data_IF_416651602807
#
_entry.id   IF_416651602807
#
_cell.length_a   1.000
_cell.length_b   1.000
_cell.length_c   1.000
_cell.angle_alpha   90.00
_cell.angle_beta   90.00
_cell.angle_gamma   90.00
#
_symmetry.space_group_name_H-M   'P 1'
#
loop_
_entity.id
_entity.type
_entity.pdbx_description
1 polymer ?
#
# COMPACT_ATOMS: atom_id res chain seq x y z
N UNK A 1 15.53 10.84 8.14
CA UNK A 1 14.52 9.69 8.63
C UNK A 1 14.21 8.29 7.74
N UNK A 2 14.37 7.20 8.19
CA UNK A 2 13.89 6.42 6.56
C UNK A 2 12.44 6.19 6.67
N UNK A 3 11.67 6.21 5.69
CA UNK A 3 10.13 5.90 5.90
C UNK A 3 9.74 4.99 6.21
N UNK A 4 8.73 4.90 6.88
CA UNK A 4 8.05 3.55 7.42
C UNK A 4 6.96 3.49 6.53
N UNK A 5 6.80 2.04 6.38
CA UNK A 5 6.10 1.19 5.16
C UNK A 5 5.28 0.37 6.27
N UNK A 6 4.00 0.38 5.94
CA UNK A 6 3.62 -0.93 6.46
C UNK A 6 2.93 -1.67 5.22
N UNK A 7 3.03 -2.95 5.32
CA UNK A 7 2.78 -3.76 4.85
C UNK A 7 1.29 -4.82 5.14
N UNK A 8 0.66 -5.31 4.44
CA UNK A 8 -0.78 -5.62 5.61
C UNK A 8 -1.02 -6.69 4.19
N UNK A 9 -1.14 -7.84 4.53
CA UNK A 9 -1.46 -8.89 3.64
C UNK A 9 -1.80 -9.99 4.57
N UNK A 10 -2.89 -11.13 4.42
CA UNK A 10 -3.46 -11.84 5.27
C UNK A 10 -2.02 -13.19 4.77
N UNK A 11 -1.43 -13.69 3.35
CA UNK A 11 -0.58 -14.32 3.27
C UNK A 11 0.85 -14.05 4.00
N UNK A 12 1.59 -14.94 5.09
CA UNK A 12 2.41 -14.00 5.79
C UNK A 12 3.72 -14.57 5.12
N UNK A 13 3.81 -15.30 4.21
CA UNK A 13 4.92 -15.57 3.37
C UNK A 13 5.37 -14.06 2.09
N UNK A 14 4.43 -13.61 1.53
CA UNK A 14 4.62 -12.35 0.97
C UNK A 14 5.11 -11.01 1.83
N UNK A 15 4.18 -10.44 3.07
CA UNK A 15 4.61 -10.27 3.76
C UNK A 15 6.39 -9.96 4.26
N UNK A 16 6.43 -11.55 4.44
CA UNK A 16 7.92 -11.41 4.59
C UNK A 16 8.77 -11.44 3.69
N UNK A 17 8.36 -11.43 2.78
CA UNK A 17 8.72 -11.58 1.17
C UNK A 17 9.04 -9.76 0.97
N UNK A 18 8.19 -9.00 0.81
CA UNK A 18 8.13 -7.35 0.75
C UNK A 18 8.86 -7.02 1.86
N UNK A 19 8.94 -7.65 3.11
CA UNK A 19 9.80 -6.88 4.53
C UNK A 19 11.04 -7.09 4.72
N UNK A 20 11.71 -8.22 4.14
CA UNK A 20 12.65 -8.19 3.67
C UNK A 20 13.71 -7.42 2.93
N UNK A 21 12.56 -7.57 1.79
CA UNK A 21 13.55 -6.45 0.32
C UNK A 21 13.00 -5.02 0.94
N UNK A 22 12.15 -4.42 1.75
CA UNK A 22 12.32 -3.34 1.63
C UNK A 22 13.27 -2.93 2.84
N UNK A 23 13.81 -3.79 4.01
CA UNK A 23 14.73 -3.55 4.73
C UNK A 23 16.27 -3.35 4.33
N UNK A 24 16.23 -4.21 3.20
CA UNK A 24 17.46 -3.69 2.89
C UNK A 24 17.74 -2.48 2.21
N UNK A 25 16.75 -1.86 1.98
CA UNK A 25 16.93 -0.56 1.58
C UNK A 25 16.90 0.32 2.05
N UNK A 26 16.72 -0.12 3.55
CA UNK A 26 16.96 0.67 4.93
C UNK A 26 15.41 1.33 5.24
N UNK A 27 13.94 1.01 4.92
CA UNK A 27 12.66 1.23 4.92
C UNK A 27 12.79 0.78 6.29
N UNK A 28 12.07 1.06 7.60
CA UNK A 28 11.62 0.83 8.48
C UNK A 28 9.89 0.41 7.77
N UNK A 29 9.92 -1.51 8.90
CA UNK A 29 8.67 -2.05 7.99
C UNK A 29 8.06 -2.44 8.95
N UNK A 30 6.40 -2.43 9.15
CA UNK A 30 5.30 -2.65 10.39
C UNK A 30 4.62 -3.73 9.34
N UNK A 31 4.05 -4.36 9.94
CA UNK A 31 3.02 -5.82 9.07
C UNK A 31 1.84 -5.69 10.11
N UNK A 32 0.73 -6.08 8.85
CA UNK A 32 -0.47 -6.47 9.43
C UNK A 32 -0.30 -7.81 8.69
N UNK A 33 -1.76 -8.69 9.06
CA UNK A 33 -1.75 -9.75 8.62
C UNK A 33 -3.81 -9.59 8.09
N UNK A 34 -4.62 -8.70 8.60
CA UNK A 34 -5.74 -8.48 7.71
C UNK A 34 -6.23 -6.95 8.15
N UNK A 35 -6.88 -6.81 7.16
CA UNK A 35 -7.73 -5.04 7.46
C UNK A 35 -7.62 -4.80 8.11
N UNK A 36 -8.93 -5.15 9.56
CA UNK A 36 -8.71 -4.57 10.54
C UNK A 36 -7.43 -4.33 11.21
N UNK A 37 -6.55 -5.12 11.48
CA UNK A 37 -4.79 -4.61 12.41
C UNK A 37 -4.46 -3.84 11.40
N UNK A 38 -4.52 -3.61 9.74
CA UNK A 38 -4.66 -2.70 9.08
C UNK A 38 -3.93 -1.32 9.15
N UNK A 39 -5.65 -1.52 9.41
CA UNK A 39 -6.46 0.13 9.59
C UNK A 39 -5.71 0.62 11.65
N UNK A 40 -5.86 -0.49 12.11
CA UNK A 40 -5.15 -0.11 13.73
C UNK A 40 -4.00 0.60 13.47
N UNK A 41 -3.07 -0.23 12.57
CA UNK A 41 -1.54 -0.13 12.57
C UNK A 41 -1.35 1.50 11.84
N UNK A 42 -2.44 1.78 10.84
CA UNK A 42 -2.41 2.81 10.29
C UNK A 42 -2.59 4.27 11.55
N UNK A 43 -3.14 3.99 12.53
CA UNK A 43 -3.48 5.00 13.10
C UNK A 43 -2.45 4.82 14.22
N UNK A 44 -2.20 3.89 14.58
CA UNK A 44 -0.90 4.30 15.74
C UNK A 44 0.42 4.58 15.06
N UNK A 45 0.79 3.53 14.17
CA UNK A 45 2.27 3.65 13.69
C UNK A 45 2.57 4.79 12.85
N UNK A 46 1.46 5.42 12.16
CA UNK A 46 1.32 6.53 11.03
C UNK A 46 2.38 6.31 10.08
N UNK A 47 2.57 4.93 9.50
CA UNK A 47 3.37 4.96 8.29
C UNK A 47 3.30 5.98 6.90
N UNK A 48 3.82 6.05 6.36
CA UNK A 48 4.39 7.27 5.71
C UNK A 48 4.04 6.68 3.73
N UNK A 49 3.57 5.22 4.18
CA UNK A 49 3.36 4.52 2.99
C UNK A 49 2.97 3.64 3.33
N UNK A 50 1.63 2.77 2.50
CA UNK A 50 1.12 1.25 2.83
C UNK A 50 1.04 0.27 1.61
N UNK A 51 1.29 -0.53 1.77
CA UNK A 51 1.12 -2.02 0.81
C UNK A 51 -0.26 -2.46 1.42
N UNK A 52 -1.26 -2.58 0.30
CA UNK A 52 -1.79 -3.06 0.90
C UNK A 52 -2.89 -3.83 0.00
N UNK A 53 -3.23 -5.48 0.43
CA UNK A 53 -3.60 -6.44 -0.48
C UNK A 53 -5.14 -6.25 -0.47
N UNK A 54 -5.64 -6.32 -1.51
CA UNK A 54 -7.05 -6.21 -1.94
C UNK A 54 -8.22 -7.20 -1.04
N UNK A 55 -7.19 -8.58 -1.32
CA UNK A 55 -8.11 -9.46 -0.78
C UNK A 55 -7.81 -10.06 0.69
N UNK A 56 -8.58 -9.48 1.74
CA UNK A 56 -8.11 -10.14 2.87
C UNK A 56 -9.19 -10.74 3.86
N UNK A 57 -9.19 -11.26 4.75
CA UNK A 57 -10.58 -11.89 5.69
C UNK A 57 -11.22 -10.46 6.66
N UNK A 58 -12.10 -10.10 7.02
CA UNK A 58 -12.67 -9.37 8.16
C UNK A 58 -12.90 -8.12 6.99
N UNK A 59 -11.75 -7.18 6.55
CA UNK A 59 -12.22 -6.07 5.86
C UNK A 59 -11.20 -5.94 4.81
N UNK A 60 -11.35 -5.95 3.57
CA UNK A 60 -10.44 -5.71 2.45
C UNK A 60 -9.63 -4.85 2.75
N UNK A 61 -8.91 -4.99 1.44
CA UNK A 61 -8.49 -3.16 0.96
C UNK A 61 -8.92 -2.38 0.61
N UNK A 62 -9.96 -2.55 -0.35
CA UNK A 62 -10.72 -1.37 -0.60
C UNK A 62 -11.24 -0.72 0.77
N UNK A 63 -11.96 -1.41 1.64
CA UNK A 63 -12.73 -1.23 2.53
C UNK A 63 -11.95 -0.39 3.69
N UNK A 64 -10.33 -0.69 3.63
CA UNK A 64 -9.14 0.08 4.26
C UNK A 64 -8.80 1.24 3.42
N UNK A 65 -8.61 1.09 2.46
CA UNK A 65 -8.30 2.49 1.18
C UNK A 65 -9.31 3.81 1.56
N UNK A 66 -10.64 3.03 1.46
CA UNK A 66 -11.82 4.25 1.55
C UNK A 66 -12.11 4.79 3.10
N UNK A 67 -11.55 3.78 3.95
CA UNK A 67 -11.75 4.29 5.77
C UNK A 67 -10.50 5.32 5.55
N UNK A 68 -9.52 5.22 5.47
CA UNK A 68 -8.62 6.57 5.37
C UNK A 68 -8.68 7.58 4.79
N UNK A 69 -9.40 7.27 3.78
CA UNK A 69 -9.20 8.32 2.78
C UNK A 69 -10.21 9.44 2.88
N UNK A 70 -11.08 9.07 4.00
CA UNK A 70 -11.90 9.53 4.42
C UNK A 70 -11.47 10.58 5.72
N UNK A 71 -10.85 10.51 6.34
CA UNK A 71 -9.71 10.61 7.45
C UNK A 71 -8.92 11.91 6.91
N UNK A 72 -8.79 13.32 7.60
CA UNK A 72 -7.55 14.45 7.30
C UNK A 72 -6.31 13.73 7.47
N UNK A 73 -6.14 12.96 8.56
CA UNK A 73 -4.53 12.70 8.76
C UNK A 73 -3.98 11.53 7.83
N UNK A 74 -5.33 10.98 7.36
CA UNK A 74 -4.37 9.32 5.94
C UNK A 74 -5.12 9.93 5.07
N UNK A 75 -5.72 10.98 4.41
CA UNK A 75 -6.15 11.29 3.21
C UNK A 75 -5.22 10.99 1.75
N UNK A 76 -4.38 11.62 2.29
CA UNK A 76 -3.06 11.82 1.35
C UNK A 76 -2.17 10.45 1.31
N UNK A 77 -2.23 9.53 2.28
CA UNK A 77 -1.44 8.73 2.47
C UNK A 77 -1.28 7.96 1.09
N UNK A 78 -0.12 7.64 0.81
CA UNK A 78 0.12 7.04 -0.79
C UNK A 78 -0.22 5.07 0.20
N UNK A 79 -0.50 4.64 -1.13
CA UNK A 79 -1.30 3.53 -1.50
C UNK A 79 -0.84 2.43 -2.70
N UNK A 80 -0.07 1.60 -2.14
CA UNK A 80 0.27 0.31 -3.12
C UNK A 80 -0.57 -0.74 -3.08
N UNK A 81 -1.88 -0.87 -4.09
CA UNK A 81 -2.40 -2.38 -3.82
C UNK A 81 -2.25 -3.00 -4.38
N UNK A 82 -2.06 -4.38 -3.73
CA UNK A 82 -1.67 -6.02 -4.40
C UNK A 82 -2.80 -6.56 -5.04
N UNK A 83 -2.42 -7.39 -5.72
CA UNK A 83 -4.32 -8.20 -6.23
C UNK A 83 -3.81 -9.57 -6.45
N UNK A 84 -4.55 -10.33 -6.94
CA UNK A 84 -4.61 -11.71 -7.11
C UNK A 84 -4.19 -11.38 -9.43
N UNK A 85 -5.41 -10.63 -9.63
CA UNK A 85 -5.36 -10.33 -10.72
C UNK A 85 -5.74 -8.75 -10.96
N UNK A 86 -5.06 -8.42 -12.38
CA UNK A 86 -5.72 -7.17 -12.33
C UNK A 86 -6.55 -6.91 -13.55
N UNK A 87 -7.98 -6.87 -12.71
CA UNK A 87 -9.09 -7.18 -13.34
C UNK A 87 -9.57 -5.77 -13.44
N UNK A 88 -9.93 -5.14 -14.69
CA UNK A 88 -10.53 -3.78 -15.21
C UNK A 88 -11.27 -3.19 -13.82
N UNK A 89 -11.99 -4.12 -13.50
CA UNK A 89 -12.99 -3.39 -12.16
C UNK A 89 -12.43 -3.33 -11.36
N UNK A 90 -11.72 -4.00 -10.56
CA UNK A 90 -11.40 -4.11 -9.40
C UNK A 90 -10.16 -3.08 -9.55
N UNK A 91 -8.74 -2.51 -10.36
CA UNK A 91 -8.13 -1.44 -10.56
C UNK A 91 -9.17 -0.08 -10.73
N UNK A 92 -9.78 -0.28 -11.73
CA UNK A 92 -10.75 0.81 -11.57
C UNK A 92 -11.54 1.14 -10.38
N UNK A 93 -11.61 0.75 -9.38
CA UNK A 93 -12.16 0.68 -7.82
C UNK A 93 -11.55 1.36 -7.29
N UNK A 94 -9.80 0.52 -7.08
CA UNK A 94 -9.31 1.24 -6.41
C UNK A 94 -8.42 2.60 -6.71
N UNK A 95 -8.24 3.02 -7.76
CA UNK A 95 -7.65 4.40 -8.31
C UNK A 95 -9.14 4.92 -8.28
N UNK A 96 -10.30 4.70 -8.48
CA UNK A 96 -11.43 5.55 -8.10
C UNK A 96 -11.14 6.25 -6.29
N UNK A 97 -10.71 5.49 -5.33
CA UNK A 97 -10.99 5.64 -4.08
C UNK A 97 -9.36 5.93 -3.55
N UNK A 98 -9.11 6.08 -4.73
CA UNK A 98 -7.68 6.86 -4.07
C UNK A 98 -5.76 6.47 -4.00
N UNK A 99 -6.07 4.77 -4.67
CA UNK A 99 -5.05 3.62 -4.74
C UNK A 99 -3.75 4.69 -5.73
N UNK A 100 -3.26 4.61 -5.35
CA UNK A 100 -1.42 5.27 -6.07
C UNK A 100 -1.16 4.26 -7.04
N UNK A 101 -1.07 3.35 -6.79
CA UNK A 101 -0.38 2.44 -7.67
C UNK A 101 -0.76 1.18 -7.36
N UNK A 102 -0.84 -0.01 -8.30
CA UNK A 102 -1.49 -1.46 -8.52
C UNK A 102 -0.37 -2.10 -8.92
N UNK A 103 -0.09 -3.42 -8.38
CA UNK A 103 0.86 -4.83 -8.09
C UNK A 103 0.54 -5.56 -8.14
N UNK A 104 0.48 -6.75 -9.41
CA UNK A 104 -0.23 -7.66 -9.53
C UNK A 104 0.19 -8.81 -9.03
N UNK A 105 -0.22 -9.93 -8.15
CA UNK A 105 0.90 -11.00 -7.62
C UNK A 105 0.68 -12.03 -8.54
N UNK A 106 1.46 -12.69 -8.84
CA UNK A 106 2.69 -12.71 -8.61
C UNK A 106 3.77 -11.47 -9.11
N UNK A 107 4.50 -10.83 -8.07
CA UNK A 107 5.14 -9.83 -8.47
C UNK A 107 6.55 -9.84 -8.17
N UNK A 108 7.72 -9.26 -9.18
CA UNK A 108 9.06 -9.38 -8.21
C UNK A 108 8.99 -8.18 -7.71
N UNK A 109 9.84 -8.48 -6.21
CA UNK A 109 9.87 -8.14 -5.07
C UNK A 109 10.90 -6.23 -5.58
N UNK A 110 11.62 -6.07 -6.52
CA UNK A 110 12.41 -5.32 -6.42
C UNK A 110 11.15 -4.37 -7.38
N UNK A 111 10.63 -4.74 -8.22
CA UNK A 111 9.82 -3.73 -8.88
C UNK A 111 8.82 -3.28 -7.48
N UNK A 112 8.48 -3.92 -6.78
CA UNK A 112 7.49 -3.09 -5.91
C UNK A 112 8.70 -2.43 -5.14
N UNK A 113 9.74 -2.69 -5.14
CA UNK A 113 10.98 -1.68 -4.12
C UNK A 113 10.81 -0.17 -5.27
N UNK A 114 11.22 -0.30 -6.22
CA UNK A 114 10.86 0.80 -7.40
C UNK A 114 10.37 1.53 -7.24
N UNK A 115 9.03 1.25 -7.07
CA UNK A 115 7.78 2.05 -6.64
C UNK A 115 7.69 2.63 -5.08
N UNK A 116 8.24 1.75 -4.04
CA UNK A 116 8.60 2.47 -2.76
C UNK A 116 9.31 3.68 -3.00
N UNK A 117 10.54 3.37 -3.61
CA UNK A 117 11.42 4.47 -3.90
C UNK A 117 11.12 5.89 -4.30
N UNK A 118 9.73 5.27 -5.63
CA UNK A 118 9.53 6.99 -6.58
C UNK A 118 8.45 7.46 -5.50
N UNK A 119 7.68 6.74 -5.13
CA UNK A 119 7.00 7.44 -3.87
C UNK A 119 7.08 8.39 -2.71
N UNK A 120 8.74 7.60 -1.97
CA UNK A 120 9.11 8.14 -1.43
C UNK A 120 9.90 8.99 -1.61
N UNK A 121 10.55 8.93 -3.08
CA UNK A 121 11.60 9.97 -3.21
C UNK A 121 10.83 11.56 -3.63
N UNK A 122 9.68 11.74 -3.85
CA UNK A 122 8.82 12.45 -4.33
C UNK A 122 9.12 12.87 -5.66
N UNK A 123 9.14 11.87 -6.58
CA UNK A 123 9.65 11.58 -7.63
C UNK A 123 8.36 12.01 -8.50
N UNK A 124 7.05 11.85 -7.90
CA UNK A 124 5.64 11.96 -8.29
C UNK A 124 5.67 13.87 -7.62
N UNK A 125 5.32 14.60 -8.52
CA UNK A 125 5.70 16.14 -8.38
C UNK A 125 4.30 16.06 -7.32
N UNK A 126 4.81 17.05 -6.63
CA UNK A 126 3.71 18.26 -4.90
C UNK A 126 2.78 18.65 -6.55
N UNK A 127 1.68 18.15 -6.04
CA UNK A 127 0.77 19.30 -6.87
C UNK A 127 0.22 18.76 -8.22
N UNK A 128 1.28 17.47 -8.68
CA UNK A 128 0.93 16.68 -9.93
C UNK A 128 -0.15 15.86 -9.47
N UNK A 129 -0.92 14.95 -10.51
CA UNK A 129 -1.27 13.67 -10.01
C UNK A 129 -1.02 12.51 -9.53
N UNK A 130 -1.01 11.99 -8.50
CA UNK A 130 -0.39 11.47 -7.54
C UNK A 130 -0.97 10.25 -8.10
N UNK A 131 -1.99 9.80 -8.13
CA UNK A 131 -2.67 8.82 -8.82
C UNK A 131 -3.34 9.24 -10.20
N UNK A 132 -2.95 7.84 -10.90
CA UNK A 132 -3.23 7.31 -12.04
C UNK A 132 -4.55 7.01 -12.44
N UNK A 133 -5.22 8.28 -13.53
CA UNK A 133 -6.72 8.42 -14.09
C UNK A 133 -6.69 7.15 -15.13
N UNK A 134 -8.20 6.54 -14.81
CA UNK A 134 -8.18 5.68 -15.79
C UNK A 134 -9.28 5.91 -16.52
#
# INVERSE_FOLDING_TARGET
MPLKVLVCDDERHIVRLIQVNLERQGYQVVTAFDGKEGLEKIRSEKPGLVVLDVMMPYMDGFEVLKTIRREPETENLPVIMLTAKAQDKDVFEGYHYGADMYLTKPFNPMELVTFVKRISQGNDEPGGPKRYDL
#
